data_IF_384561187903
#
_entry.id   IF_384561187903
#
_cell.length_a   1.000
_cell.length_b   1.000
_cell.length_c   1.000
_cell.angle_alpha   90.00
_cell.angle_beta   90.00
_cell.angle_gamma   90.00
#
_symmetry.space_group_name_H-M   'P 1'
#
loop_
_entity.id
_entity.type
_entity.pdbx_description
1 polymer ?
#
# COMPACT_ATOMS: atom_id res chain seq x y z
N UNK A 1 -15.21 -3.49 4.34
CA UNK A 1 -13.94 -2.81 3.87
C UNK A 1 -13.08 -3.86 4.18
N UNK A 2 -12.24 -3.97 5.84
CA UNK A 2 -11.06 -5.07 5.74
C UNK A 2 -11.07 -6.09 5.19
N UNK A 3 -12.03 -6.79 5.26
CA UNK A 3 -12.23 -8.08 4.56
C UNK A 3 -11.93 -8.33 3.22
N UNK A 4 -12.70 -7.10 2.44
CA UNK A 4 -12.09 -7.46 0.84
C UNK A 4 -10.79 -7.06 0.58
N UNK A 5 -10.31 -6.07 1.27
CA UNK A 5 -8.29 -5.89 1.49
C UNK A 5 -7.95 -6.99 1.94
N UNK A 6 -8.52 -7.98 2.85
CA UNK A 6 -7.62 -8.95 3.01
C UNK A 6 -7.40 -9.91 1.69
N UNK A 7 -8.59 -10.34 1.05
CA UNK A 7 -9.32 -11.07 0.28
C UNK A 7 -8.34 -10.69 -0.83
N UNK A 8 -8.15 -9.45 -1.25
CA UNK A 8 -7.35 -9.15 -2.32
C UNK A 8 -5.93 -9.14 -2.07
N UNK A 9 -5.43 -9.08 -1.08
CA UNK A 9 -4.37 -9.35 -0.18
C UNK A 9 -3.93 -10.86 -1.08
N UNK A 10 -4.80 -11.60 -0.27
CA UNK A 10 -4.27 -13.02 -0.20
C UNK A 10 -4.49 -13.49 -1.95
N UNK A 11 -4.99 -12.78 -2.90
CA UNK A 11 -5.36 -13.52 -4.29
C UNK A 11 -3.94 -12.87 -4.81
N UNK A 12 -3.15 -12.06 -4.29
CA UNK A 12 -2.27 -11.33 -4.70
C UNK A 12 -0.84 -11.72 -4.48
N UNK A 13 -1.06 -12.39 -3.02
CA UNK A 13 0.17 -12.94 -2.34
C UNK A 13 0.91 -11.34 -2.04
N UNK A 14 0.09 -10.52 -1.20
CA UNK A 14 0.95 -9.50 -0.55
C UNK A 14 0.95 -9.62 1.02
N UNK A 15 2.13 -10.00 1.42
CA UNK A 15 2.36 -10.46 2.79
C UNK A 15 1.69 -9.46 3.61
N UNK A 16 1.92 -8.15 3.34
CA UNK A 16 1.86 -6.88 4.64
C UNK A 16 1.08 -6.01 4.14
N UNK A 17 0.26 -5.30 4.98
CA UNK A 17 -0.81 -3.46 4.42
C UNK A 17 -0.89 -2.97 5.42
N UNK A 18 -0.42 -1.55 5.08
CA UNK A 18 -0.96 -0.59 6.22
C UNK A 18 -2.43 0.35 5.40
N UNK A 19 -3.49 0.32 6.43
CA UNK A 19 -4.40 1.45 6.09
C UNK A 19 -4.30 2.81 6.94
N UNK A 20 -4.23 4.18 5.91
CA UNK A 20 -3.50 4.89 7.30
C UNK A 20 -4.88 6.03 7.10
N UNK A 21 -5.84 6.48 7.82
CA UNK A 21 -6.24 7.77 7.50
C UNK A 21 -5.47 8.83 7.64
N UNK A 22 -5.66 9.56 6.77
CA UNK A 22 -4.47 10.92 7.08
C UNK A 22 -5.06 12.11 7.84
N UNK A 23 -6.41 12.24 8.15
CA UNK A 23 -6.97 13.59 9.05
C UNK A 23 -6.52 12.96 11.11
N UNK A 24 -6.51 11.55 10.94
CA UNK A 24 -5.81 11.19 12.25
C UNK A 24 -4.71 10.78 12.55
N UNK A 25 -4.28 10.38 11.67
CA UNK A 25 -2.93 9.30 11.35
C UNK A 25 -3.19 8.15 12.00
N UNK A 26 -4.43 7.26 12.58
CA UNK A 26 -5.11 6.18 12.72
C UNK A 26 -4.33 4.94 11.79
N UNK A 27 -3.42 4.01 11.77
CA UNK A 27 -3.27 2.88 11.23
C UNK A 27 -3.96 1.82 11.88
N UNK A 28 -4.02 0.92 10.42
CA UNK A 28 -4.68 -0.62 10.42
C UNK A 28 -3.51 -1.56 10.10
N UNK A 29 -3.25 -2.34 10.32
CA UNK A 29 -1.89 -3.09 10.06
C UNK A 29 -2.65 -4.72 9.50
N UNK A 30 -2.82 -4.96 8.67
CA UNK A 30 -3.18 -6.20 8.30
C UNK A 30 -1.93 -7.02 7.43
N UNK A 31 -1.97 -8.61 7.63
CA UNK A 31 -1.13 -9.78 7.30
C UNK A 31 0.02 -9.56 8.29
N UNK A 32 1.35 -10.30 7.50
CA UNK A 32 2.40 -10.62 8.40
C UNK A 32 3.64 -9.62 7.88
N UNK A 33 3.96 -8.65 8.54
CA UNK A 33 4.94 -8.12 8.10
C UNK A 33 6.90 -8.69 8.15
N UNK A 34 6.13 -9.73 9.04
CA UNK A 34 7.83 -11.11 9.07
C UNK A 34 8.26 -11.35 8.15
N UNK A 35 7.02 -11.84 7.29
CA UNK A 35 7.19 -12.29 5.72
C UNK A 35 7.98 -11.29 4.98
N UNK A 36 8.58 -10.24 5.17
CA UNK A 36 8.97 -9.67 4.38
C UNK A 36 10.59 -9.30 4.42
N UNK A 37 11.57 -9.21 3.80
CA UNK A 37 13.19 -9.12 4.31
C UNK A 37 13.75 -8.62 3.01
N UNK A 38 14.50 -7.34 3.31
CA UNK A 38 14.34 -6.44 4.13
C UNK A 38 13.30 -5.90 4.06
N UNK A 39 12.92 -5.47 5.77
CA UNK A 39 11.63 -5.18 6.25
C UNK A 39 11.81 -3.42 6.10
N UNK A 40 13.26 -2.38 5.88
CA UNK A 40 13.12 -1.14 6.19
C UNK A 40 11.98 -0.44 5.45
N UNK A 41 11.30 -0.63 4.06
CA UNK A 41 10.44 -0.08 3.69
C UNK A 41 9.29 0.06 4.73
N UNK A 42 9.09 -1.06 5.14
CA UNK A 42 8.43 -0.51 6.27
C UNK A 42 8.53 0.55 7.54
N UNK A 43 10.08 0.28 8.11
CA UNK A 43 10.56 0.83 9.00
C UNK A 43 10.74 2.35 8.64
N UNK A 44 10.85 2.60 7.82
CA UNK A 44 10.99 4.24 6.82
C UNK A 44 9.30 5.01 7.01
N UNK A 45 8.01 4.26 7.12
CA UNK A 45 6.61 4.51 7.85
C UNK A 45 6.70 4.18 9.23
N UNK A 46 7.16 4.14 10.08
CA UNK A 46 6.54 3.42 11.51
C UNK A 46 5.91 4.53 12.62
N UNK A 47 6.65 5.73 11.90
CA UNK A 47 6.88 6.95 12.94
C UNK A 47 5.79 8.00 11.82
N UNK A 48 4.84 8.36 13.00
CA UNK A 48 3.65 9.36 11.82
C UNK A 48 4.56 10.66 11.00
N UNK A 49 5.46 10.98 11.65
CA UNK A 49 6.04 12.18 10.99
C UNK A 49 6.51 11.67 9.52
N UNK A 50 7.28 10.03 9.54
CA UNK A 50 7.23 9.81 8.36
C UNK A 50 6.42 9.21 7.66
N UNK A 51 5.65 9.01 8.16
CA UNK A 51 4.02 8.79 7.40
C UNK A 51 3.48 9.84 6.58
N UNK A 52 3.93 11.26 7.22
CA UNK A 52 3.63 12.46 6.91
C UNK A 52 4.47 13.18 5.99
N UNK A 53 5.56 12.67 5.99
CA UNK A 53 6.97 12.74 4.49
C UNK A 53 6.49 11.97 3.56
N UNK A 54 6.26 10.42 3.86
CA UNK A 54 5.59 10.09 2.82
C UNK A 54 4.40 10.48 1.90
N UNK A 55 3.54 10.83 2.65
CA UNK A 55 2.19 11.36 2.08
C UNK A 55 2.40 12.79 1.28
N UNK A 56 3.12 13.56 2.01
CA UNK A 56 3.78 14.81 1.34
C UNK A 56 4.02 14.75 -0.05
N UNK A 57 5.34 13.75 -0.12
CA UNK A 57 5.93 12.60 -1.66
C UNK A 57 4.97 12.48 -2.48
N UNK A 58 3.84 12.06 -2.38
CA UNK A 58 2.61 11.51 -2.93
C UNK A 58 1.70 12.58 -3.39
N UNK A 59 1.19 14.03 -2.91
CA UNK A 59 0.49 14.78 -3.32
C UNK A 59 1.00 15.56 -4.77
N UNK A 60 0.39 15.87 -5.77
CA UNK A 60 0.64 16.31 -7.00
C UNK A 60 0.74 15.25 -7.73
N UNK A 61 1.10 13.85 -7.35
CA UNK A 61 1.92 12.79 -8.12
C UNK A 61 0.85 11.76 -8.79
N UNK A 62 1.39 11.43 -9.90
CA UNK A 62 0.39 10.14 -10.59
C UNK A 62 0.47 9.13 -9.22
N UNK A 63 -0.93 8.77 -9.29
CA UNK A 63 -0.88 7.36 -8.47
C UNK A 63 -1.45 6.08 -8.78
N UNK A 64 -1.56 4.94 -8.50
CA UNK A 64 -0.38 4.44 -7.94
C UNK A 64 1.01 4.47 -7.94
N UNK A 65 1.39 3.98 -6.79
CA UNK A 65 3.36 4.24 -6.65
C UNK A 65 3.71 3.34 -6.12
N UNK A 66 4.96 2.84 -7.08
CA UNK A 66 5.90 2.12 -6.67
C UNK A 66 7.28 2.23 -6.00
N UNK A 67 7.87 1.88 -4.68
CA UNK A 67 8.81 2.17 -4.11
C UNK A 67 9.59 0.57 -4.11
N UNK A 68 10.76 0.45 -3.61
CA UNK A 68 11.52 -1.24 -4.07
C UNK A 68 12.81 -0.51 -2.77
N UNK A 69 12.92 -1.78 -2.02
CA UNK A 69 14.07 -1.94 -1.41
C UNK A 69 14.73 -3.45 -1.43
N UNK A 70 15.86 -4.16 -2.55
CA UNK A 70 15.95 -5.35 -2.26
C UNK A 70 14.80 -5.78 -3.61
N UNK A 71 14.50 -6.65 -3.04
CA UNK A 71 13.40 -7.54 -4.07
C UNK A 71 11.91 -7.47 -3.32
N UNK A 72 11.91 -6.23 -1.62
CA UNK A 72 11.01 -6.12 -1.66
C UNK A 72 10.20 -4.44 -2.19
N UNK A 73 8.48 -4.85 -2.57
CA UNK A 73 8.25 -3.33 -2.84
C UNK A 73 7.08 -3.06 -1.93
N UNK A 74 7.11 -1.87 -1.83
CA UNK A 74 6.03 -0.97 -1.26
C UNK A 74 4.96 -0.37 -2.37
N UNK A 75 4.00 -0.55 -2.40
CA UNK A 75 2.68 0.16 -3.31
C UNK A 75 1.56 1.23 -2.56
N UNK A 76 2.09 2.09 -2.65
CA UNK A 76 1.07 3.42 -2.42
C UNK A 76 -0.28 3.80 -3.08
N UNK A 77 -1.25 3.89 -2.91
CA UNK A 77 -2.38 3.72 -3.18
C UNK A 77 -3.23 5.40 -2.15
N UNK A 78 -3.50 6.36 -3.52
CA UNK A 78 -4.66 6.80 -2.43
C UNK A 78 -6.35 6.77 -3.06
N UNK A 79 -6.98 5.66 -2.59
CA UNK A 79 -8.37 5.59 -3.47
C UNK A 79 -9.35 6.34 -2.75
N UNK A 80 -9.39 7.47 -1.66
CA UNK A 80 -9.51 8.26 -0.92
C UNK A 80 -9.02 9.38 -0.80
N UNK A 81 -9.34 10.88 -0.51
CA UNK A 81 -8.57 12.23 -0.34
C UNK A 81 -7.69 11.70 1.25
N UNK A 82 -8.79 11.09 2.27
CA UNK A 82 -7.99 10.99 3.37
C UNK A 82 -7.88 9.59 3.92
N UNK A 83 -7.48 8.64 2.93
CA UNK A 83 -7.35 7.23 2.81
C UNK A 83 -6.18 6.85 2.40
N UNK A 84 -4.95 6.36 2.68
CA UNK A 84 -3.76 5.84 2.61
C UNK A 84 -3.88 4.81 2.74
N UNK A 85 -3.21 3.77 1.43
CA UNK A 85 -3.01 2.31 1.83
C UNK A 85 -1.61 1.65 1.12
N UNK A 86 -1.10 1.00 1.94
CA UNK A 86 0.59 0.73 1.02
C UNK A 86 0.80 -0.16 1.38
N UNK A 87 0.89 -1.38 0.44
CA UNK A 87 1.04 -2.83 0.09
C UNK A 87 2.64 -2.80 -0.01
N UNK A 88 2.86 -4.27 0.71
CA UNK A 88 4.15 -4.79 0.27
C UNK A 88 4.49 -6.31 0.62
N UNK A 89 4.83 -6.27 -0.35
CA UNK A 89 5.19 -7.48 -1.47
C UNK A 89 6.60 -7.55 -2.11
N UNK A 90 6.76 -9.22 -2.76
CA UNK A 90 8.29 -9.74 -3.13
C UNK A 90 8.11 -9.28 -4.68
N UNK A 91 8.89 -8.94 -5.20
CA UNK A 91 8.46 -8.28 -7.01
C UNK A 91 9.01 -9.74 -7.06
N UNK A 92 8.42 -10.30 -8.14
CA UNK A 92 8.86 -11.39 -9.41
C UNK A 92 8.63 -11.39 -10.53
N UNK A 93 8.38 -10.38 -10.90
CA UNK A 93 7.55 -10.09 -12.47
C UNK A 93 8.85 -9.23 -13.41
N UNK A 94 8.40 -8.45 -14.50
CA UNK A 94 9.04 -7.45 -15.21
C UNK A 94 8.25 -5.93 -14.98
N UNK A 95 9.24 -5.04 -14.64
CA UNK A 95 8.42 -3.24 -14.35
C UNK A 95 6.84 -3.13 -15.21
N UNK A 96 6.69 -3.69 -16.45
CA UNK A 96 5.25 -3.43 -17.05
C UNK A 96 4.66 -3.82 -16.38
N UNK A 97 4.76 -5.43 -16.13
CA UNK A 97 3.57 -6.20 -15.20
C UNK A 97 3.26 -5.84 -13.90
N UNK A 98 4.01 -5.05 -13.19
CA UNK A 98 3.80 -4.34 -11.88
C UNK A 98 3.50 -3.10 -12.21
N UNK A 99 3.63 -2.21 -13.12
CA UNK A 99 2.87 -1.24 -13.53
C UNK A 99 1.13 -1.53 -13.71
N UNK A 100 1.43 -2.78 -14.25
CA UNK A 100 0.09 -2.47 -14.70
C UNK A 100 -0.70 -3.53 -13.75
N UNK A 101 -0.33 -4.01 -12.78
CA UNK A 101 -0.77 -4.86 -11.14
C UNK A 101 -0.80 -3.63 -10.61
N UNK A 102 0.01 -3.29 -10.24
CA UNK A 102 -0.65 -1.86 -9.44
C UNK A 102 -1.63 -0.79 -9.49
N UNK A 103 -1.64 -0.42 -11.07
CA UNK A 103 -2.93 0.14 -11.50
C UNK A 103 -4.45 -0.75 -11.31
N UNK A 104 -3.91 -2.22 -11.13
CA UNK A 104 -5.91 -2.82 -11.21
C UNK A 104 -5.82 -2.73 -9.28
N UNK A 105 -4.83 -3.06 -9.22
CA UNK A 105 -4.65 -2.76 -7.34
C UNK A 105 -5.34 -1.38 -7.21
N UNK A 106 -5.06 -0.19 -7.61
CA UNK A 106 -5.71 0.84 -7.30
C UNK A 106 -7.05 0.94 -7.77
N UNK A 107 -7.28 0.54 -9.02
CA UNK A 107 -8.47 0.50 -9.30
C UNK A 107 -9.71 -0.13 -8.40
N UNK A 108 -8.97 -1.78 -7.99
CA UNK A 108 -10.11 -2.38 -7.38
C UNK A 108 -10.25 -1.96 -5.96
N UNK A 109 -9.14 -1.31 -4.84
CA UNK A 109 -9.43 -0.77 -3.68
C UNK A 109 -9.90 0.65 -3.77
N UNK A 110 -10.24 1.22 -4.80
CA UNK A 110 -11.37 2.46 -5.36
C UNK A 110 -12.81 1.65 -5.19
N UNK A 111 -12.82 0.40 -5.68
CA UNK A 111 -14.07 0.33 -5.51
C UNK A 111 -14.73 -0.26 -4.28
N UNK A 112 -13.84 -1.26 -3.53
CA UNK A 112 -14.06 -1.38 -2.15
C UNK A 112 -14.14 -0.43 -1.50
N UNK A 113 -13.39 0.86 -1.54
CA UNK A 113 -13.74 1.86 -0.22
C UNK A 113 -15.07 2.31 -0.97
N UNK A 114 -15.69 2.93 -2.00
CA UNK A 114 -16.60 3.24 -2.40
C UNK A 114 -17.68 2.33 -1.84
N UNK A 115 -17.71 0.79 -2.28
CA UNK A 115 -18.85 0.40 -1.53
C UNK A 115 -18.99 0.19 -0.12
N UNK A 116 -18.12 0.68 0.73
CA UNK A 116 -18.00 0.70 2.39
C UNK A 116 -18.46 2.12 3.12
N UNK A 117 -18.56 2.93 2.39
CA UNK A 117 -19.51 3.92 2.41
C UNK A 117 -21.12 4.19 2.57
#
# INVERSE_FOLDING_TARGET
MIKLIEKMMYKEDIAYCEIVNIDTWERICLGDRWRLHPNDLIRMNEEENDLKGLYRCTEGKPLPRHWRQGDVKMLVCLPRENLMVMFYYYAYGELKDEIKRGKRFDAELKRIVAQAS
#
